data_IF_225822206360
#
_entry.id   IF_225822206360
#
_cell.length_a   1.000
_cell.length_b   1.000
_cell.length_c   1.000
_cell.angle_alpha   90.00
_cell.angle_beta   90.00
_cell.angle_gamma   90.00
#
_symmetry.space_group_name_H-M   'P 1'
#
loop_
_entity.id
_entity.type
_entity.pdbx_description
1 polymer ?
#
# COMPACT_ATOMS: atom_id res chain seq x y z
N UNK A 1 -14.64 22.20 -9.10
CA UNK A 1 -14.45 21.94 -10.50
C UNK A 1 -13.72 20.52 -10.27
N UNK A 2 -14.33 19.60 -11.29
CA UNK A 2 -13.67 18.53 -11.33
C UNK A 2 -12.68 18.64 -12.59
N UNK A 3 -11.36 18.67 -12.43
CA UNK A 3 -10.25 19.08 -12.90
C UNK A 3 -10.36 17.45 -13.79
N UNK A 4 -10.24 17.22 -15.47
CA UNK A 4 -10.29 16.19 -15.65
C UNK A 4 -9.00 15.77 -15.16
N UNK A 5 -9.41 14.50 -14.41
CA UNK A 5 -8.94 13.28 -13.81
C UNK A 5 -8.29 12.31 -14.99
N UNK A 6 -7.57 11.83 -15.38
CA UNK A 6 -7.05 10.48 -16.68
C UNK A 6 -7.42 9.75 -16.00
N UNK A 7 -8.67 9.03 -16.10
CA UNK A 7 -9.19 8.17 -14.65
C UNK A 7 -8.54 6.91 -15.40
N UNK A 8 -8.09 5.33 -15.10
CA UNK A 8 -7.86 4.19 -15.52
C UNK A 8 -8.66 3.48 -15.67
N UNK A 9 -9.52 2.73 -16.60
CA UNK A 9 -10.67 1.80 -16.12
C UNK A 9 -10.92 0.23 -16.67
N UNK A 10 -11.00 -0.11 -15.34
CA UNK A 10 -11.14 -1.77 -15.43
C UNK A 10 -11.76 -1.75 -16.33
N UNK A 11 -11.61 -3.15 -17.00
CA UNK A 11 -12.74 -3.67 -18.39
C UNK A 11 -13.16 -4.91 -17.97
N UNK A 12 -12.26 -5.79 -17.07
CA UNK A 12 -12.59 -6.88 -15.95
C UNK A 12 -11.79 -6.67 -14.90
N UNK A 13 -12.42 -7.95 -14.32
CA UNK A 13 -12.08 -8.46 -12.55
C UNK A 13 -10.22 -8.55 -12.71
N UNK A 14 -9.79 -7.82 -11.69
CA UNK A 14 -8.54 -8.00 -11.62
C UNK A 14 -7.38 -9.44 -11.15
N UNK A 15 -9.02 -10.67 -10.24
CA UNK A 15 -8.41 -11.39 -9.90
C UNK A 15 -8.73 -12.69 -11.04
N UNK A 16 -9.92 -12.46 -11.20
CA UNK A 16 -10.40 -13.91 -12.13
C UNK A 16 -10.42 -13.56 -13.57
N UNK A 17 -10.31 -12.52 -13.81
CA UNK A 17 -10.54 -11.69 -15.36
C UNK A 17 -11.72 -11.86 -16.23
N UNK A 18 -12.82 -12.58 -15.11
CA UNK A 18 -14.14 -12.14 -16.29
C UNK A 18 -14.96 -11.08 -15.80
N UNK A 19 -16.14 -10.68 -16.46
CA UNK A 19 -16.54 -9.69 -16.54
C UNK A 19 -17.34 -8.95 -15.45
N UNK A 20 -17.23 -7.78 -15.39
CA UNK A 20 -17.84 -7.09 -14.19
C UNK A 20 -19.08 -6.29 -14.66
N UNK A 21 -20.15 -6.20 -13.18
CA UNK A 21 -21.32 -5.99 -13.28
C UNK A 21 -21.36 -4.51 -12.45
N UNK A 22 -22.05 -4.12 -12.66
CA UNK A 22 -22.36 -2.92 -11.72
C UNK A 22 -22.84 -3.24 -10.52
N UNK A 23 -22.89 -2.64 -9.58
CA UNK A 23 -23.07 -2.62 -7.97
C UNK A 23 -23.09 -1.27 -7.65
N UNK A 24 -22.77 -0.75 -7.23
CA UNK A 24 -23.12 1.05 -7.00
C UNK A 24 -22.32 2.39 -7.39
N UNK A 25 -23.07 3.29 -7.46
CA UNK A 25 -22.24 4.46 -7.53
C UNK A 25 -22.50 5.51 -6.75
N UNK A 26 -21.26 6.13 -6.17
CA UNK A 26 -21.32 7.80 -5.12
C UNK A 26 -20.27 8.34 -5.24
N UNK A 27 -20.59 9.81 -5.15
CA UNK A 27 -19.76 10.72 -5.25
C UNK A 27 -18.58 11.44 -3.79
N UNK A 28 -17.87 10.63 -3.86
CA UNK A 28 -17.00 10.76 -2.51
C UNK A 28 -15.64 11.87 -2.95
N UNK A 29 -15.46 12.38 -1.81
CA UNK A 29 -13.96 13.36 -1.70
C UNK A 29 -12.77 12.63 -1.42
N UNK A 30 -12.11 12.92 -2.60
CA UNK A 30 -10.76 12.01 -3.13
C UNK A 30 -9.98 12.56 -1.66
N UNK A 31 -9.45 12.93 -0.96
CA UNK A 31 -8.93 12.88 -0.24
C UNK A 31 -9.88 12.63 0.98
N UNK A 32 -9.61 11.88 2.05
CA UNK A 32 -10.54 11.43 3.60
C UNK A 32 -9.49 12.37 4.63
N UNK A 33 -9.74 13.48 4.79
CA UNK A 33 -9.21 14.08 6.36
C UNK A 33 -9.47 15.18 6.50
N UNK A 34 -9.24 16.06 7.81
CA UNK A 34 -9.67 17.01 8.23
C UNK A 34 -8.56 18.29 7.35
N UNK A 35 -9.29 18.95 6.71
CA UNK A 35 -8.15 20.06 6.43
C UNK A 35 -8.58 21.61 7.17
N UNK A 36 -7.75 22.52 7.15
CA UNK A 36 -7.60 23.62 7.67
C UNK A 36 -8.27 25.01 7.05
N UNK A 37 -8.44 24.41 5.26
CA UNK A 37 -8.69 24.70 4.39
C UNK A 37 -10.26 25.02 4.22
N UNK A 38 -10.54 26.09 3.15
CA UNK A 38 -11.97 26.04 2.11
C UNK A 38 -12.16 24.72 1.57
N UNK A 39 -13.43 24.49 1.43
CA UNK A 39 -14.05 22.95 1.08
C UNK A 39 -14.00 23.31 -0.41
N UNK A 40 -13.81 23.99 -1.17
CA UNK A 40 -13.52 24.96 -2.57
C UNK A 40 -12.35 24.11 -2.97
N UNK A 41 -11.28 23.45 -2.30
CA UNK A 41 -10.28 22.68 -3.19
C UNK A 41 -10.52 21.26 -2.74
N UNK A 42 -11.29 21.25 -2.02
CA UNK A 42 -11.65 19.30 -1.88
C UNK A 42 -11.86 18.85 -3.45
N UNK A 43 -11.47 17.82 -3.63
CA UNK A 43 -11.64 17.38 -5.02
C UNK A 43 -12.39 15.80 -5.07
N UNK A 44 -14.37 16.30 -5.50
CA UNK A 44 -15.23 14.96 -5.32
C UNK A 44 -14.76 14.18 -6.80
N UNK A 45 -14.88 13.17 -6.56
CA UNK A 45 -15.27 11.95 -7.39
C UNK A 45 -15.83 11.08 -7.43
N UNK A 46 -16.14 10.24 -8.71
CA UNK A 46 -17.33 9.45 -9.06
C UNK A 46 -16.71 7.91 -8.87
N UNK A 47 -17.41 7.14 -7.64
CA UNK A 47 -16.48 6.39 -7.38
C UNK A 47 -17.90 4.98 -7.98
N UNK A 48 -17.80 4.52 -9.01
CA UNK A 48 -18.34 3.09 -9.21
C UNK A 48 -17.82 1.88 -8.83
N UNK A 49 -18.72 1.24 -8.21
CA UNK A 49 -18.16 -0.21 -7.54
C UNK A 49 -18.88 -1.39 -8.43
N UNK A 50 -18.02 -2.04 -9.32
CA UNK A 50 -18.46 -3.34 -9.54
C UNK A 50 -17.91 -4.57 -9.07
N UNK A 51 -18.39 -5.80 -9.41
CA UNK A 51 -18.63 -7.03 -8.98
C UNK A 51 -18.59 -8.13 -9.75
N UNK A 52 -17.27 -9.01 -9.69
CA UNK A 52 -17.51 -10.24 -10.71
C UNK A 52 -17.94 -11.08 -10.47
N UNK A 53 -18.38 -12.24 -11.23
CA UNK A 53 -19.05 -13.24 -11.01
C UNK A 53 -18.71 -14.29 -9.75
N UNK A 54 -17.58 -14.04 -9.59
CA UNK A 54 -17.46 -14.89 -7.99
C UNK A 54 -17.24 -14.36 -7.28
N UNK A 55 -18.10 -12.76 -7.13
CA UNK A 55 -17.61 -12.05 -5.81
C UNK A 55 -16.99 -11.00 -5.70
N UNK A 56 -16.14 -10.53 -6.27
CA UNK A 56 -14.95 -9.63 -6.35
C UNK A 56 -15.60 -8.65 -6.09
N UNK A 57 -15.85 -7.44 -5.64
CA UNK A 57 -16.64 -5.70 -5.41
C UNK A 57 -14.61 -5.06 -5.89
N UNK A 58 -14.66 -4.11 -6.44
CA UNK A 58 -14.00 -3.44 -7.11
C UNK A 58 -14.29 -1.76 -7.39
N UNK A 59 -12.94 -1.17 -7.72
CA UNK A 59 -13.85 0.01 -8.34
C UNK A 59 -13.49 -0.09 -9.95
N UNK A 60 -14.74 0.66 -10.60
CA UNK A 60 -14.70 0.35 -12.02
C UNK A 60 -13.52 1.34 -12.60
N UNK A 61 -13.29 2.49 -12.02
CA UNK A 61 -12.53 3.76 -12.34
C UNK A 61 -11.48 3.81 -11.28
N UNK A 62 -10.24 4.04 -11.55
CA UNK A 62 -9.08 4.16 -10.56
C UNK A 62 -8.58 5.62 -10.66
N UNK A 63 -8.07 6.49 -9.74
CA UNK A 63 -7.53 7.72 -9.93
C UNK A 63 -5.92 7.06 -10.02
N UNK A 64 -4.80 8.33 -10.39
CA UNK A 64 -3.69 7.83 -10.91
C UNK A 64 -3.07 8.13 -9.44
N UNK A 65 -2.06 7.33 -8.67
CA UNK A 65 -1.67 6.76 -7.76
C UNK A 65 -1.01 8.24 -7.14
N UNK A 66 -0.17 9.14 -7.66
CA UNK A 66 0.45 10.32 -7.91
C UNK A 66 -0.74 11.19 -7.65
N UNK A 67 -1.39 11.34 -7.89
CA UNK A 67 -2.49 11.95 -7.42
C UNK A 67 -3.46 11.64 -6.05
N UNK A 68 -3.75 10.68 -5.56
CA UNK A 68 -4.49 9.64 -4.42
C UNK A 68 -3.15 9.86 -3.48
N UNK A 69 -2.11 10.19 -3.47
CA UNK A 69 -0.79 9.94 -2.69
C UNK A 69 -0.32 11.46 -2.60
N UNK A 70 -0.83 12.32 -3.43
CA UNK A 70 0.18 13.75 -3.15
C UNK A 70 0.51 14.22 -2.17
N UNK A 71 -0.44 14.20 -1.03
CA UNK A 71 -0.88 14.96 -0.05
C UNK A 71 -0.23 14.13 1.51
N UNK A 72 0.11 12.81 1.07
CA UNK A 72 0.31 11.80 2.06
C UNK A 72 -0.70 11.27 2.50
N UNK A 73 -0.78 9.99 3.43
CA UNK A 73 -1.84 9.03 3.85
C UNK A 73 -0.91 8.47 5.07
N UNK A 74 -1.81 9.31 6.07
CA UNK A 74 -0.96 8.99 7.64
C UNK A 74 -2.76 7.61 8.48
N UNK A 75 -2.90 6.88 7.31
CA UNK A 75 -3.53 5.87 8.68
C UNK A 75 -2.56 5.08 8.98
N UNK A 76 -3.44 4.57 9.74
CA UNK A 76 -2.35 3.54 10.43
C UNK A 76 -1.60 3.77 12.12
N UNK A 77 -1.22 4.99 12.31
CA UNK A 77 -0.26 5.85 13.27
C UNK A 77 -0.37 5.55 14.36
N UNK A 78 -2.02 5.82 14.89
CA UNK A 78 -2.38 6.40 16.27
C UNK A 78 -3.56 5.97 16.39
N UNK A 79 -3.70 5.29 17.59
CA UNK A 79 -3.70 5.16 18.83
C UNK A 79 -3.89 3.29 19.45
N UNK A 80 -3.94 2.64 20.35
CA UNK A 80 -3.71 1.78 21.36
C UNK A 80 -4.09 0.26 20.34
N UNK A 81 -5.04 0.50 19.20
CA UNK A 81 -5.00 -0.75 18.45
C UNK A 81 -4.11 -0.90 17.44
N UNK A 82 -3.74 -0.06 16.66
CA UNK A 82 -2.73 -0.18 15.58
C UNK A 82 -1.21 -0.17 16.40
N UNK A 83 -0.94 0.01 17.72
CA UNK A 83 0.24 -0.32 18.60
C UNK A 83 0.45 -1.20 18.53
N UNK A 84 -1.01 -2.67 18.93
CA UNK A 84 -1.20 -3.68 19.04
C UNK A 84 -0.89 -4.57 17.71
N UNK A 85 -1.42 -4.28 17.22
CA UNK A 85 -1.34 -4.75 15.62
C UNK A 85 0.29 -5.20 15.51
N UNK A 86 0.87 -3.34 15.58
CA UNK A 86 2.75 -3.60 14.76
C UNK A 86 3.09 -4.26 15.91
N UNK A 87 2.50 -4.79 17.18
CA UNK A 87 3.24 -5.44 17.98
C UNK A 87 3.33 -6.45 17.63
N UNK A 88 2.02 -7.40 17.91
CA UNK A 88 1.70 -8.38 17.24
C UNK A 88 2.39 -8.88 15.84
N UNK A 89 2.30 -8.15 14.76
CA UNK A 89 2.71 -8.75 13.29
C UNK A 89 4.48 -8.98 13.59
N UNK A 90 5.01 -7.61 14.77
CA UNK A 90 6.35 -8.04 14.41
C UNK A 90 6.75 -9.15 15.35
N UNK A 91 5.72 -9.41 16.15
CA UNK A 91 5.90 -10.68 17.19
C UNK A 91 5.85 -12.14 15.82
N UNK A 92 5.07 -12.22 14.87
CA UNK A 92 4.85 -12.88 14.06
C UNK A 92 6.13 -13.20 12.83
N UNK A 93 6.16 -11.70 12.81
CA UNK A 93 7.89 -12.13 11.54
C UNK A 93 8.95 -12.32 11.87
N UNK A 94 8.91 -12.22 13.27
CA UNK A 94 10.16 -12.72 14.05
C UNK A 94 10.21 -14.30 14.14
N UNK A 95 8.82 -14.98 14.25
CA UNK A 95 9.26 -16.42 14.16
C UNK A 95 9.89 -17.18 12.91
N UNK A 96 9.90 -16.45 12.45
CA UNK A 96 10.43 -16.84 10.95
C UNK A 96 12.21 -16.12 10.90
N UNK A 97 12.74 -16.06 11.99
CA UNK A 97 14.22 -15.67 12.14
C UNK A 97 14.94 -14.61 11.02
N UNK A 98 13.54 -13.36 10.40
CA UNK A 98 14.68 -12.82 9.43
C UNK A 98 15.76 -11.83 9.03
N UNK A 99 16.22 -12.07 8.19
CA UNK A 99 17.86 -10.92 8.32
C UNK A 99 18.06 -9.92 7.51
N UNK A 100 17.27 -10.11 6.26
CA UNK A 100 17.28 -8.74 4.93
C UNK A 100 15.56 -8.71 4.82
N UNK A 101 15.02 -8.12 5.31
CA UNK A 101 13.01 -7.44 5.43
C UNK A 101 13.51 -6.35 4.34
N UNK A 102 11.73 -6.71 3.59
CA UNK A 102 11.67 -5.29 2.62
C UNK A 102 9.86 -5.06 3.14
N UNK A 103 9.51 -4.26 3.87
CA UNK A 103 8.52 -3.47 4.27
C UNK A 103 7.51 -2.97 3.09
N UNK A 104 6.63 -3.11 2.33
CA UNK A 104 6.19 -2.28 1.17
C UNK A 104 4.92 -1.24 1.94
N UNK A 105 5.01 0.18 1.75
CA UNK A 105 4.05 0.96 2.43
C UNK A 105 4.21 0.87 3.97
N UNK A 106 5.51 0.63 4.23
CA UNK A 106 5.66 1.11 5.78
C UNK A 106 5.70 2.48 6.48
N UNK A 107 4.51 2.86 5.42
CA UNK A 107 4.92 4.54 6.31
C UNK A 107 6.06 5.44 7.27
N UNK A 108 5.56 5.63 8.01
CA UNK A 108 6.82 6.08 9.50
C UNK A 108 7.24 4.98 10.27
N UNK A 109 7.08 3.47 9.68
CA UNK A 109 7.95 2.70 9.83
C UNK A 109 7.62 2.19 11.48
N UNK A 110 6.38 2.08 12.10
CA UNK A 110 6.34 1.66 13.42
C UNK A 110 6.44 -0.01 12.97
N UNK A 111 6.24 -0.88 12.74
CA UNK A 111 6.42 -2.07 12.40
C UNK A 111 8.08 -2.55 12.43
N UNK A 112 8.60 -1.74 11.05
CA UNK A 112 10.52 -1.85 11.77
C UNK A 112 10.57 -1.79 12.72
N UNK A 113 10.55 -0.36 13.65
CA UNK A 113 10.85 -0.62 14.63
C UNK A 113 10.90 -1.43 16.08
N UNK A 114 9.63 -1.51 16.12
CA UNK A 114 9.09 -2.97 16.72
C UNK A 114 9.64 -4.10 16.44
N UNK A 115 10.00 -4.28 15.21
CA UNK A 115 11.04 -5.56 14.95
C UNK A 115 12.55 -5.30 15.37
N UNK A 116 12.65 -4.22 15.36
CA UNK A 116 14.58 -4.21 15.41
C UNK A 116 14.46 -3.89 16.69
N UNK A 117 13.38 -3.58 17.40
CA UNK A 117 13.74 -4.19 18.74
C UNK A 117 13.64 -5.49 19.34
N UNK A 118 13.60 -6.57 18.59
CA UNK A 118 13.01 -7.79 19.38
C UNK A 118 14.76 -8.51 18.15
N UNK A 119 14.98 -8.18 17.42
CA UNK A 119 16.03 -8.49 16.72
C UNK A 119 16.94 -8.04 15.86
N UNK A 120 17.82 -8.55 15.57
CA UNK A 120 19.18 -7.64 14.74
C UNK A 120 18.84 -7.95 13.29
N UNK A 121 17.89 -6.78 12.33
CA UNK A 121 17.18 -7.56 11.43
C UNK A 121 18.10 -6.12 10.25
N UNK A 122 18.51 -6.49 8.97
CA UNK A 122 18.61 -5.44 7.99
C UNK A 122 16.90 -5.03 7.50
N UNK A 123 16.52 -4.15 7.57
CA UNK A 123 15.55 -3.45 6.98
C UNK A 123 14.91 -2.51 5.70
N UNK A 124 14.48 -2.57 4.95
CA UNK A 124 14.36 -1.44 3.98
C UNK A 124 12.65 -0.57 3.71
N UNK A 125 12.35 -0.43 3.70
CA UNK A 125 10.93 0.34 3.68
C UNK A 125 10.92 1.02 2.24
N UNK A 126 9.91 0.57 1.26
CA UNK A 126 9.69 1.29 0.20
C UNK A 126 8.09 2.24 0.76
N UNK A 127 8.06 2.96 0.09
CA UNK A 127 6.77 4.30 0.67
C UNK A 127 7.03 5.34 -0.09
N UNK A 128 5.98 6.02 -0.83
CA UNK A 128 5.84 7.37 -1.40
C UNK A 128 6.01 8.81 -0.14
N UNK A 129 5.85 8.28 0.66
CA UNK A 129 5.45 9.61 1.56
C UNK A 129 6.51 9.34 3.25
N UNK A 130 7.39 8.59 2.86
CA UNK A 130 8.03 8.16 4.17
C UNK A 130 8.66 9.49 4.83
N UNK A 131 7.89 10.00 5.67
CA UNK A 131 8.35 11.27 6.72
C UNK A 131 8.65 10.91 8.20
N UNK A 132 9.95 11.52 8.83
CA UNK A 132 10.44 10.95 10.17
C UNK A 132 11.07 9.62 10.04
N UNK A 133 12.00 9.29 8.96
CA UNK A 133 12.91 8.39 8.61
C UNK A 133 14.12 7.63 9.93
N UNK A 134 13.78 6.65 10.58
CA UNK A 134 14.31 6.03 11.57
C UNK A 134 15.87 5.51 11.04
N UNK A 135 16.65 6.01 11.71
CA UNK A 135 17.98 5.79 11.57
C UNK A 135 18.68 4.31 11.07
N UNK A 136 17.76 3.69 11.56
CA UNK A 136 18.35 2.10 11.22
C UNK A 136 17.88 1.35 10.29
N UNK A 137 16.62 2.36 9.68
CA UNK A 137 15.96 1.57 8.50
C UNK A 137 16.15 2.19 7.40
N UNK A 138 16.56 1.64 6.08
CA UNK A 138 16.84 2.31 4.57
C UNK A 138 15.32 2.23 4.44
N UNK A 139 15.18 3.64 3.81
CA UNK A 139 14.14 4.31 2.84
C UNK A 139 14.36 4.36 1.26
N UNK A 140 13.25 3.65 0.61
CA UNK A 140 13.65 4.14 -0.60
C UNK A 140 12.09 4.80 -0.90
N UNK A 141 12.39 5.94 -1.15
CA UNK A 141 11.10 6.77 -1.65
C UNK A 141 10.55 6.66 -3.12
N UNK A 142 8.71 6.29 -2.78
CA UNK A 142 8.38 5.70 -3.98
C UNK A 142 7.33 4.47 -3.97
N UNK A 143 6.61 4.26 -5.49
CA UNK A 143 6.32 3.07 -5.55
C UNK A 143 6.63 2.30 -5.42
N UNK A 144 6.91 0.99 -5.15
CA UNK A 144 7.49 -0.18 -5.13
C UNK A 144 7.30 -1.04 -6.17
N UNK A 145 8.41 -1.50 -7.35
CA UNK A 145 8.73 -1.49 -8.44
C UNK A 145 10.25 -2.90 -8.56
N UNK A 146 10.03 -3.41 -8.78
CA UNK A 146 11.36 -5.11 -8.85
C UNK A 146 12.79 -3.84 -9.25
N UNK A 147 12.15 -3.03 -10.14
CA UNK A 147 13.73 -2.66 -10.75
C UNK A 147 14.36 -1.60 -10.02
N UNK A 148 13.46 -0.62 -8.85
CA UNK A 148 14.58 -0.13 -7.98
C UNK A 148 15.31 -0.74 -6.97
N UNK A 149 15.18 -2.29 -6.85
CA UNK A 149 16.39 -2.87 -6.08
C UNK A 149 17.86 -3.18 -6.93
N UNK A 150 18.07 -2.85 -8.18
CA UNK A 150 19.35 -3.22 -8.91
C UNK A 150 20.01 -4.75 -8.60
N UNK A 151 18.44 -6.00 -8.37
CA UNK A 151 18.89 -7.51 -7.99
C UNK A 151 19.15 -7.41 -6.96
N UNK A 152 18.94 -6.76 -5.72
CA UNK A 152 19.08 -7.20 -4.38
C UNK A 152 17.72 -7.98 -4.14
N UNK A 153 18.27 -8.72 -3.23
CA UNK A 153 16.93 -9.99 -2.92
C UNK A 153 16.96 -9.28 -1.09
N UNK A 154 15.67 -10.59 -0.79
CA UNK A 154 15.40 -10.09 0.32
C UNK A 154 14.72 -11.26 0.81
N UNK A 155 15.29 -11.97 2.06
CA UNK A 155 14.53 -13.19 2.89
C UNK A 155 13.03 -13.11 3.18
N UNK A 156 12.51 -12.23 3.39
CA UNK A 156 11.31 -11.85 4.17
C UNK A 156 10.63 -10.46 3.16
N UNK A 157 9.61 -10.58 2.76
CA UNK A 157 8.72 -9.41 2.25
C UNK A 157 7.32 -9.10 2.93
N UNK A 158 7.45 -8.13 3.70
CA UNK A 158 6.14 -7.78 4.40
C UNK A 158 5.61 -6.82 4.22
N UNK A 159 4.31 -6.55 4.18
CA UNK A 159 2.57 -5.09 4.12
C UNK A 159 1.82 -5.58 4.73
N UNK A 160 1.39 -4.27 5.36
CA UNK A 160 0.25 -4.60 5.80
C UNK A 160 -0.42 -2.65 5.34
N UNK A 161 -1.74 -3.26 5.42
CA UNK A 161 -2.34 -2.24 5.03
C UNK A 161 -2.35 -1.39 3.39
N UNK A 162 -2.06 -2.63 2.78
CA UNK A 162 -1.08 -2.04 1.59
C UNK A 162 -1.49 -2.95 -0.42
N UNK A 163 -1.98 -4.09 0.20
CA UNK A 163 -2.50 -5.15 -0.75
C UNK A 163 -3.68 -4.53 -1.53
N UNK A 164 -4.78 -3.89 -0.52
CA UNK A 164 -6.39 -3.35 -0.57
C UNK A 164 -6.10 -1.60 -1.64
N UNK A 165 -4.84 -1.66 -1.74
CA UNK A 165 -4.59 0.34 -2.66
C UNK A 165 -4.12 -0.80 -4.12
N UNK A 166 -3.52 -1.48 -4.39
CA UNK A 166 -2.46 -2.38 -4.94
C UNK A 166 -4.05 -2.63 -6.29
N UNK A 167 -3.68 -1.68 -7.44
CA UNK A 167 -4.24 -1.84 -8.91
C UNK A 167 -3.67 -2.92 -9.42
N UNK A 168 -2.74 -3.66 -9.51
CA UNK A 168 -2.60 -4.87 -10.25
C UNK A 168 -2.24 -5.95 -9.48
N UNK A 169 -3.20 -6.50 -8.87
CA UNK A 169 -2.49 -7.51 -7.57
C UNK A 169 -1.70 -8.69 -8.00
N UNK A 170 -1.88 -8.67 -9.34
CA UNK A 170 -1.15 -10.38 -10.11
C UNK A 170 0.25 -10.00 -10.18
N UNK A 171 0.55 -8.05 -10.91
CA UNK A 171 1.40 -8.29 -11.20
C UNK A 171 2.50 -7.42 -9.88
N UNK A 172 2.07 -7.54 -8.69
CA UNK A 172 2.42 -6.83 -7.33
C UNK A 172 2.85 -8.30 -7.07
N UNK A 173 2.16 -9.24 -6.74
CA UNK A 173 2.80 -10.29 -6.02
C UNK A 173 3.99 -11.45 -7.21
N UNK A 174 3.99 -11.28 -8.64
CA UNK A 174 5.22 -11.79 -9.31
C UNK A 174 6.33 -10.60 -9.32
N UNK A 175 5.92 -9.56 -8.94
CA UNK A 175 7.52 -8.39 -8.48
C UNK A 175 7.74 -8.63 -7.22
N UNK A 176 7.18 -9.33 -5.88
CA UNK A 176 7.33 -9.57 -4.83
C UNK A 176 8.50 -10.97 -5.05
N UNK A 177 7.53 -12.23 -5.76
CA UNK A 177 8.33 -13.17 -5.82
C UNK A 177 9.62 -12.84 -6.41
N UNK A 178 9.87 -11.82 -7.32
CA UNK A 178 10.95 -11.80 -7.97
C UNK A 178 11.97 -11.53 -7.05
N UNK A 179 11.83 -10.44 -6.09
CA UNK A 179 12.86 -9.40 -5.15
C UNK A 179 13.14 -11.26 -3.84
N UNK A 180 12.64 -11.59 -3.76
CA UNK A 180 12.35 -12.69 -2.59
C UNK A 180 13.66 -13.97 -3.35
N UNK A 181 14.82 -14.37 -2.24
CA UNK A 181 15.58 -15.51 -2.29
C UNK A 181 14.71 -16.37 -2.71
N UNK A 182 15.21 -17.21 -3.58
CA UNK A 182 14.92 -18.74 -3.91
C UNK A 182 15.12 -19.46 -1.99
N UNK A 183 13.59 -19.49 -2.05
CA UNK A 183 13.19 -20.50 -0.46
C UNK A 183 12.83 -19.66 0.40
N UNK A 184 12.58 -18.09 0.59
CA UNK A 184 11.91 -17.38 1.16
C UNK A 184 10.44 -17.25 0.83
#
# INVERSE_FOLDING_TARGET
MIRDINLTKRQKCVIDNTELEFLSRDSFPLFCGCVESDLKDDLICEQEWVVSKEGVIQLKNLIPLEILYANGHDAGTVGSLWEEHHREFANFIIKSDPKNVLEIGGGHGKLSQNCLSLADIKWTIVEPNSENKHKNVDYIDGFFHKEIFNNRCFDTVVHSHTFEHIYNPHEFLEEISSVLMGGG
#
